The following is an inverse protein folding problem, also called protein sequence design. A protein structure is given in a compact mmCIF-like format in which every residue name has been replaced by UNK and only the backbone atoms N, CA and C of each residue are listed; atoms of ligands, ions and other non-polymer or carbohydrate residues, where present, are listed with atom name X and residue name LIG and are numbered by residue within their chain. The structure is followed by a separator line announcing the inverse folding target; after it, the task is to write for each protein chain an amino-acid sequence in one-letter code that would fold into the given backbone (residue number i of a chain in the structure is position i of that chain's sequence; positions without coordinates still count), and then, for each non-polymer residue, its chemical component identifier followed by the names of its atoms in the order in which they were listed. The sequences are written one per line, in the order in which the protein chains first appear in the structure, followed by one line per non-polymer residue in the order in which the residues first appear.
data_IF_951335760094
#
_entry.id   IF_951335760094
#
_cell.length_a   1.000
_cell.length_b   1.000
_cell.length_c   1.000
_cell.angle_alpha   90.00
_cell.angle_beta   90.00
_cell.angle_gamma   90.00
#
_symmetry.space_group_name_H-M   'P 1'
#
loop_
_entity.id
_entity.type
_entity.pdbx_description
1 polymer ?
#
# COMPACT_ATOMS: atom_id res chain seq x y z
N UNK A 1 9.78 17.85 -35.15
CA UNK A 1 9.88 17.17 -34.20
C UNK A 1 8.08 16.60 -34.15
N UNK A 2 8.13 15.53 -33.63
CA UNK A 2 6.96 14.58 -33.57
C UNK A 2 5.93 15.75 -32.21
N UNK A 3 4.79 15.73 -32.06
CA UNK A 3 4.18 16.05 -31.60
C UNK A 3 4.27 15.73 -29.94
N UNK A 4 4.01 14.84 -30.12
CA UNK A 4 3.95 13.53 -29.12
C UNK A 4 5.40 13.09 -28.15
N UNK A 5 6.05 13.47 -28.75
CA UNK A 5 7.42 13.35 -28.24
C UNK A 5 7.62 14.59 -27.44
N UNK A 6 7.54 15.89 -27.87
CA UNK A 6 7.54 17.45 -27.16
C UNK A 6 6.72 17.04 -25.90
N UNK A 7 5.49 16.40 -25.99
CA UNK A 7 4.67 16.60 -25.02
C UNK A 7 5.28 15.21 -23.76
N UNK A 8 5.48 14.82 -24.17
CA UNK A 8 6.54 13.39 -23.59
C UNK A 8 7.12 14.12 -23.04
N UNK A 9 8.55 14.52 -23.22
CA UNK A 9 9.66 15.32 -22.90
C UNK A 9 9.23 16.06 -21.82
N UNK A 10 8.30 17.39 -21.71
CA UNK A 10 7.45 17.89 -21.09
C UNK A 10 7.07 17.14 -19.73
N UNK A 11 6.44 15.93 -19.72
CA UNK A 11 5.91 15.33 -19.10
C UNK A 11 6.54 14.78 -17.79
N UNK A 12 7.92 14.38 -18.82
CA UNK A 12 8.91 13.34 -18.12
C UNK A 12 9.87 14.38 -16.94
N UNK A 13 9.62 15.64 -17.47
CA UNK A 13 10.55 16.61 -17.57
C UNK A 13 9.76 17.05 -15.95
N UNK A 14 8.45 18.16 -16.15
CA UNK A 14 7.41 17.80 -14.75
C UNK A 14 7.14 17.14 -13.52
N UNK A 15 7.91 15.41 -14.01
CA UNK A 15 7.18 14.10 -12.98
C UNK A 15 8.73 14.28 -12.36
N UNK A 16 9.96 14.80 -12.82
CA UNK A 16 11.17 14.61 -12.47
C UNK A 16 11.12 16.22 -11.35
N UNK A 17 10.25 17.16 -11.83
CA UNK A 17 10.34 18.64 -11.28
C UNK A 17 9.53 18.65 -9.94
N UNK A 18 8.46 17.33 -9.99
CA UNK A 18 7.82 17.39 -9.52
C UNK A 18 6.50 18.29 -9.51
N UNK A 19 6.17 18.46 -10.46
CA UNK A 19 5.08 19.44 -10.54
C UNK A 19 4.01 19.18 -10.45
N UNK A 20 3.34 19.83 -9.67
CA UNK A 20 1.95 19.42 -9.30
C UNK A 20 0.94 19.15 -9.99
N UNK A 21 0.64 19.76 -11.25
CA UNK A 21 -0.03 19.69 -12.09
C UNK A 21 0.51 18.80 -12.96
N UNK A 22 1.15 18.22 -13.47
CA UNK A 22 1.57 17.07 -14.21
C UNK A 22 1.82 15.77 -13.23
N UNK A 23 2.05 15.77 -11.86
CA UNK A 23 1.30 14.49 -10.84
C UNK A 23 -0.29 14.51 -10.76
N UNK A 24 -0.67 15.53 -10.77
CA UNK A 24 -2.41 15.34 -10.90
C UNK A 24 -2.96 15.17 -11.98
N UNK A 25 -2.79 14.90 -13.42
CA UNK A 25 -2.72 14.19 -14.33
C UNK A 25 -2.37 12.92 -14.62
N UNK A 26 -1.26 13.18 -14.39
CA UNK A 26 -0.83 11.15 -14.15
C UNK A 26 -1.34 10.52 -13.35
N UNK A 27 -1.84 11.26 -11.96
CA UNK A 27 -2.41 10.41 -10.84
C UNK A 27 -3.67 10.10 -11.48
N UNK A 28 -4.66 11.02 -11.92
CA UNK A 28 -5.86 10.79 -12.68
C UNK A 28 -5.58 9.70 -13.58
N UNK A 29 -4.56 9.52 -14.78
CA UNK A 29 -4.41 8.81 -15.94
C UNK A 29 -4.49 7.29 -15.22
N UNK A 30 -3.15 7.02 -14.42
CA UNK A 30 -3.03 5.70 -13.92
C UNK A 30 -3.14 5.28 -12.70
N UNK A 31 -3.49 6.25 -11.68
CA UNK A 31 -3.83 6.11 -10.04
C UNK A 31 -4.99 4.98 -9.66
N UNK A 32 -5.62 5.06 -10.10
CA UNK A 32 -7.24 4.21 -10.44
C UNK A 32 -6.62 2.89 -10.77
N UNK A 33 -6.09 2.66 -12.03
CA UNK A 33 -5.68 1.82 -12.80
C UNK A 33 -4.89 0.68 -11.59
N UNK A 34 -3.64 1.54 -10.93
CA UNK A 34 -2.79 1.19 -10.38
C UNK A 34 -3.90 0.13 -8.68
N UNK A 35 -4.81 1.61 -8.15
CA UNK A 35 -5.48 0.95 -7.27
C UNK A 35 -6.01 -0.36 -7.35
N UNK A 36 -6.66 -0.48 -8.24
CA UNK A 36 -7.31 -1.67 -8.59
C UNK A 36 -6.60 -2.92 -9.22
N UNK A 37 -5.29 -2.70 -9.07
CA UNK A 37 -4.05 -4.22 -9.49
C UNK A 37 -3.83 -4.10 -8.24
N UNK A 38 -3.52 -2.95 -6.98
CA UNK A 38 -3.06 -3.42 -5.72
C UNK A 38 -4.00 -3.79 -5.24
N UNK A 39 -5.25 -3.33 -5.10
CA UNK A 39 -6.53 -4.24 -4.48
C UNK A 39 -6.94 -5.53 -4.76
N UNK A 40 -6.67 -6.01 -6.05
CA UNK A 40 -6.86 -7.42 -6.88
C UNK A 40 -5.76 -8.50 -5.99
N UNK A 41 -5.06 -7.55 -5.82
CA UNK A 41 -2.95 -8.55 -5.17
C UNK A 41 -3.22 -8.35 -4.03
N UNK A 42 -3.98 -7.57 -3.38
CA UNK A 42 -3.86 -8.05 -1.56
C UNK A 42 -4.81 -8.76 -0.83
N UNK A 43 -4.38 -9.77 -0.11
CA UNK A 43 -5.01 -10.41 0.24
C UNK A 43 -6.17 -9.70 1.08
N UNK A 44 -7.62 -10.84 0.85
CA UNK A 44 -8.40 -10.08 2.33
C UNK A 44 -8.27 -9.63 3.42
N UNK A 45 -7.52 -10.62 4.25
CA UNK A 45 -6.53 -10.30 5.58
C UNK A 45 -5.91 -9.16 5.50
N UNK A 46 -5.54 -8.69 4.78
CA UNK A 46 -4.79 -7.60 4.55
C UNK A 46 -5.23 -6.08 4.26
N UNK A 47 -6.55 -6.23 3.48
CA UNK A 47 -7.23 -5.38 2.90
C UNK A 47 -8.10 -4.32 4.30
N UNK A 48 -7.95 -4.92 5.37
CA UNK A 48 -8.55 -4.47 6.88
C UNK A 48 -7.51 -3.24 6.83
N UNK A 49 -6.21 -3.33 7.10
CA UNK A 49 -5.20 -3.08 7.47
C UNK A 49 -4.44 -1.77 6.48
N UNK A 50 -4.52 -2.36 5.43
CA UNK A 50 -3.98 -1.04 4.06
C UNK A 50 -4.64 -1.05 3.10
N UNK A 51 -4.93 0.03 2.92
CA UNK A 51 -5.54 0.55 1.98
C UNK A 51 -4.68 0.55 0.31
N UNK A 52 -5.13 0.29 -0.89
CA UNK A 52 -4.49 -0.04 -2.00
C UNK A 52 -3.75 1.58 -2.36
N UNK A 53 -4.77 2.42 -1.60
CA UNK A 53 -4.33 3.56 -1.85
C UNK A 53 -2.58 3.99 -1.55
N UNK A 54 -2.33 4.27 -0.43
CA UNK A 54 -1.19 3.83 0.72
C UNK A 54 0.03 2.96 -0.23
N UNK A 55 -0.65 1.90 -0.67
CA UNK A 55 0.08 0.86 -1.80
C UNK A 55 0.51 2.05 -3.35
N UNK A 56 -0.51 2.82 -3.54
CA UNK A 56 -0.04 3.26 -4.96
C UNK A 56 0.69 4.19 -4.44
N UNK A 57 0.55 5.26 -3.37
CA UNK A 57 1.46 6.36 -3.00
C UNK A 57 3.19 5.47 -3.18
N UNK A 58 3.18 4.62 -2.05
CA UNK A 58 4.18 4.28 -1.85
C UNK A 58 4.99 3.79 -3.34
N UNK A 59 4.26 3.25 -4.01
CA UNK A 59 4.67 2.94 -5.24
C UNK A 59 5.15 4.05 -6.65
N UNK A 60 4.61 5.09 -6.07
CA UNK A 60 4.98 6.66 -7.01
C UNK A 60 6.03 7.28 -5.88
N UNK A 61 6.13 7.35 -4.75
CA UNK A 61 7.12 7.54 -4.15
C UNK A 61 8.35 7.07 -4.83
N UNK A 62 8.64 5.77 -4.54
CA UNK A 62 9.80 4.87 -4.82
C UNK A 62 9.58 4.89 -6.30
N UNK A 63 9.62 5.48 -7.27
CA UNK A 63 9.26 5.76 -8.70
C UNK A 63 9.99 7.10 -8.86
N UNK A 64 9.26 8.27 -7.88
CA UNK A 64 9.74 9.53 -8.11
C UNK A 64 11.29 9.39 -7.76
N UNK A 65 11.54 8.60 -6.81
CA UNK A 65 13.22 8.72 -6.02
C UNK A 65 14.08 7.95 -6.81
N UNK A 66 13.55 7.25 -7.55
CA UNK A 66 14.58 6.45 -8.65
C UNK A 66 15.00 6.93 -9.59
N UNK A 67 13.58 7.98 -10.60
CA UNK A 67 14.11 8.54 -11.54
C UNK A 67 14.72 9.70 -11.40
N UNK A 68 14.38 10.30 -10.03
CA UNK A 68 15.28 11.69 -9.33
C UNK A 68 16.75 11.26 -9.73
N UNK A 69 17.31 10.07 -9.20
CA UNK A 69 18.51 9.70 -8.82
C UNK A 69 19.10 9.26 -10.31
N UNK A 70 18.22 9.46 -11.45
CA UNK A 70 19.01 9.06 -13.07
C UNK A 70 18.62 7.54 -12.53
N UNK A 71 18.63 6.55 -11.96
CA UNK A 71 19.21 5.18 -11.83
C UNK A 71 17.83 4.73 -12.78
N UNK A 72 17.10 5.08 -13.70
CA UNK A 72 15.92 4.86 -14.64
C UNK A 72 15.93 5.85 -15.67
N UNK A 73 16.33 5.42 -17.03
CA UNK A 73 16.15 6.75 -18.00
C UNK A 73 14.40 6.00 -18.44
N UNK A 74 13.41 7.18 -18.60
CA UNK A 74 12.16 7.10 -19.37
C UNK A 74 12.38 7.19 -20.83
N UNK A 75 13.55 6.27 -21.28
CA UNK A 75 13.61 6.19 -23.13
C UNK A 75 12.03 6.16 -24.36
N UNK A 76 11.38 5.40 -23.59
CA UNK A 76 9.95 5.26 -24.24
C UNK A 76 8.97 5.87 -23.28
N UNK A 77 7.85 6.73 -23.95
CA UNK A 77 6.49 6.26 -23.27
C UNK A 77 5.84 4.75 -22.79
N UNK A 78 5.74 4.25 -23.52
CA UNK A 78 5.21 3.32 -23.59
C UNK A 78 5.70 1.94 -21.86
N UNK A 79 7.33 2.48 -21.81
CA UNK A 79 7.57 1.79 -20.86
C UNK A 79 7.25 2.01 -19.17
N UNK A 80 6.90 3.49 -18.63
CA UNK A 80 6.01 4.52 -17.67
C UNK A 80 4.85 3.12 -17.19
N UNK A 81 3.96 3.10 -17.86
CA UNK A 81 2.92 2.12 -16.96
C UNK A 81 3.34 0.44 -16.99
N UNK A 82 3.93 -0.27 -17.98
CA UNK A 82 4.85 -1.51 -17.40
C UNK A 82 5.64 -1.36 -16.23
N UNK A 83 6.26 -0.50 -16.09
CA UNK A 83 7.25 0.19 -14.88
C UNK A 83 6.48 0.29 -13.30
N UNK A 84 5.59 1.26 -13.70
CA UNK A 84 4.35 1.40 -12.69
C UNK A 84 3.92 0.30 -11.92
N UNK A 85 3.75 -0.73 -12.83
CA UNK A 85 3.10 -1.74 -12.50
C UNK A 85 3.95 -2.65 -11.86
N UNK A 86 5.07 -2.77 -11.94
CA UNK A 86 6.33 -3.62 -11.73
C UNK A 86 6.78 -3.15 -10.33
N UNK A 87 6.30 -1.88 -10.06
CA UNK A 87 6.79 -1.15 -8.71
C UNK A 87 5.54 -1.53 -7.94
N UNK A 88 4.43 -1.42 -8.37
CA UNK A 88 3.19 -1.56 -7.62
C UNK A 88 3.29 -3.04 -6.92
N UNK A 89 3.84 -4.05 -7.51
CA UNK A 89 3.49 -5.53 -7.32
C UNK A 89 4.65 -6.03 -6.43
N UNK A 90 5.55 -5.14 -6.76
CA UNK A 90 6.92 -4.77 -5.61
C UNK A 90 6.08 -4.67 -4.26
N UNK A 91 5.59 -3.54 -4.22
CA UNK A 91 4.98 -3.22 -3.30
C UNK A 91 4.25 -3.70 -2.53
N UNK A 92 2.99 -4.45 -2.95
CA UNK A 92 2.18 -5.30 -2.43
C UNK A 92 2.51 -6.41 -2.04
N UNK A 93 3.98 -7.04 -3.11
CA UNK A 93 4.41 -8.06 -2.21
C UNK A 93 5.35 -7.71 -0.85
N UNK A 94 5.97 -6.76 -0.74
CA UNK A 94 6.82 -6.28 0.24
C UNK A 94 5.81 -6.08 1.70
N UNK A 95 4.43 -5.65 1.36
CA UNK A 95 3.76 -5.55 2.85
C UNK A 95 3.32 -6.61 2.86
N UNK A 96 2.95 -7.78 2.20
CA UNK A 96 2.47 -9.31 2.69
C UNK A 96 3.73 -10.02 3.50
N UNK A 97 4.74 -9.88 2.93
CA UNK A 97 6.43 -10.32 3.24
C UNK A 97 6.35 -9.73 4.76
N UNK A 98 6.17 -8.24 4.99
CA UNK A 98 6.02 -7.64 6.29
C UNK A 98 5.44 -8.12 6.94
N UNK A 99 3.76 -8.29 6.89
CA UNK A 99 3.32 -8.48 7.70
C UNK A 99 2.48 -10.38 7.84
N UNK A 100 3.40 -11.00 7.30
CA UNK A 100 3.47 -12.65 7.54
C UNK A 100 4.68 -12.38 8.23
N UNK A 101 5.55 -12.17 8.29
CA UNK A 101 6.61 -11.59 9.44
C UNK A 101 6.16 -11.30 10.53
N UNK A 102 5.58 -10.32 10.53
CA UNK A 102 5.24 -9.41 12.09
C UNK A 102 4.31 -10.75 13.01
N UNK A 103 3.18 -11.62 11.75
CA UNK A 103 2.68 -12.58 12.47
C UNK A 103 3.06 -13.86 12.92
N UNK A 104 4.71 -13.66 12.40
CA UNK A 104 5.15 -15.22 13.24
C UNK A 104 6.48 -14.06 13.61
N UNK A 105 6.42 -13.36 14.70
CA UNK A 105 7.21 -12.33 15.57
C UNK A 105 6.65 -13.10 16.79
N UNK A 106 7.36 -14.08 17.45
CA UNK A 106 6.70 -14.66 18.90
C UNK A 106 6.30 -13.65 19.98
N UNK A 107 7.01 -12.94 19.77
CA UNK A 107 7.35 -11.24 20.55
C UNK A 107 5.38 -10.99 20.88
N UNK A 108 4.49 -11.10 19.55
CA UNK A 108 3.29 -11.00 19.92
C UNK A 108 2.08 -11.96 19.75
N UNK A 109 2.54 -13.14 20.53
CA UNK A 109 1.52 -14.31 20.62
C UNK A 109 0.99 -13.68 22.37
N UNK A 110 1.49 -13.10 22.74
CA UNK A 110 1.20 -12.80 24.47
C UNK A 110 -0.06 -11.53 24.72
N UNK A 111 -0.22 -10.84 23.35
CA UNK A 111 -1.20 -9.83 23.38
C UNK A 111 -2.54 -10.04 23.08
N UNK A 112 -3.11 -11.03 23.70
CA UNK A 112 -4.77 -11.74 23.23
C UNK A 112 -5.22 -12.97 23.67
N UNK A 113 -4.61 -12.78 25.22
CA UNK A 113 -5.79 -13.36 25.96
C UNK A 113 -6.36 -12.30 26.77
N UNK A 114 -7.66 -11.86 26.82
CA UNK A 114 -8.91 -12.31 27.08
C UNK A 114 -9.08 -12.52 28.16
N UNK A 115 -8.94 -11.21 28.91
CA UNK A 115 -9.67 -11.05 30.07
C UNK A 115 -11.35 -11.04 30.16
N UNK A 116 -11.75 -11.81 29.90
CA UNK A 116 -13.47 -12.76 30.04
C UNK A 116 -13.62 -13.29 31.04
N UNK A 117 -12.80 -12.82 32.17
CA UNK A 117 -12.76 -13.35 33.27
C UNK A 117 -14.46 -13.41 33.60
N UNK A 118 -15.55 -14.71 33.37
CA UNK A 118 -16.40 -15.31 33.38
C UNK A 118 -16.59 -16.09 34.42
N UNK A 119 -16.52 -16.01 35.62
CA UNK A 119 -16.40 -16.51 36.87
C UNK A 119 -17.88 -16.62 37.34
N UNK A 120 -19.03 -17.47 37.15
CA UNK A 120 -20.41 -17.58 37.50
C UNK A 120 -20.79 -17.48 39.17
N UNK A 121 -21.72 -16.88 39.12
CA UNK A 121 -22.77 -16.57 40.46
C UNK A 121 -22.91 -17.77 40.97
N UNK A 122 -22.13 -17.72 42.58
CA UNK A 122 -23.06 -18.53 43.84
C UNK A 122 -24.26 -18.29 44.19
N UNK A 123 -25.30 -18.59 43.36
CA UNK A 123 -26.71 -18.11 43.57
C UNK A 123 -27.15 -19.42 45.00
N UNK A 124 -28.38 -19.14 46.08
CA UNK A 124 -28.96 -19.75 46.55
C UNK A 124 -28.14 -20.04 48.02
N UNK A 125 -28.52 -20.27 49.63
CA UNK A 125 -29.73 -20.04 50.28
C UNK A 125 -30.02 -20.26 51.48
N UNK A 126 -30.26 -19.14 52.50
CA UNK A 126 -30.65 -19.63 53.67
C UNK A 126 -29.89 -20.82 54.61
N UNK A 127 -29.97 -20.09 55.58
CA UNK A 127 -31.07 -19.98 56.93
C UNK A 127 -30.63 -19.77 58.42
N UNK A 128 -31.03 -19.38 59.33
CA UNK A 128 -31.77 -19.27 60.65
C UNK A 128 -30.13 -19.36 61.61
N UNK A 129 -30.40 -17.68 62.47
CA UNK A 129 -31.02 -17.96 64.02
C UNK A 129 -30.31 -18.40 65.21
N UNK A 130 -29.58 -17.10 65.63
CA UNK A 130 -29.74 -17.59 67.49
C UNK A 130 -29.14 -15.83 67.57
#
# INVERSE_FOLDING_TARGET
MNKMQEQWNVTVRGLLEGDQAICLQFWNSYGERLRRIAGRRLPEKLRRRIEPEDIVQSACRSFFRRVQSRKLELTDHDMLWPLLCAITINKVRQQIRFHCRQRRDPRREEANQGDAENTPAPDEFSSSQD
#
